data_IF_373861535864
#
_entry.id   IF_373861535864
#
_cell.length_a   1.000
_cell.length_b   1.000
_cell.length_c   1.000
_cell.angle_alpha   90.00
_cell.angle_beta   90.00
_cell.angle_gamma   90.00
#
_symmetry.space_group_name_H-M   'P 1'
#
loop_
_entity.id
_entity.type
_entity.pdbx_description
1 polymer ?
#
# COMPACT_ATOMS: atom_id res chain seq x y z
N UNK A 1 -8.14 -81.16 63.53
CA UNK A 1 -8.34 -80.67 64.45
C UNK A 1 -9.07 -81.25 65.54
N UNK A 2 -9.00 -81.73 67.06
CA UNK A 2 -9.70 -82.44 68.05
C UNK A 2 -10.98 -81.66 68.39
N UNK A 3 -11.83 -82.27 68.66
CA UNK A 3 -13.16 -81.87 69.14
C UNK A 3 -12.88 -81.12 70.70
N UNK A 4 -13.56 -80.26 71.30
CA UNK A 4 -13.24 -79.71 72.36
C UNK A 4 -13.14 -80.85 73.42
N UNK A 5 -11.85 -81.01 74.37
CA UNK A 5 -11.77 -82.26 75.07
C UNK A 5 -13.11 -81.59 76.35
N UNK A 6 -14.19 -82.77 76.54
CA UNK A 6 -15.08 -83.00 77.60
C UNK A 6 -14.08 -82.36 78.82
N UNK A 7 -14.36 -81.24 79.83
CA UNK A 7 -14.27 -81.60 80.92
C UNK A 7 -14.52 -82.60 81.85
N UNK A 8 -13.11 -82.94 82.74
CA UNK A 8 -13.48 -83.84 83.74
C UNK A 8 -14.91 -84.67 84.34
N UNK A 9 -14.98 -85.68 84.27
CA UNK A 9 -16.28 -86.44 84.81
C UNK A 9 -16.49 -86.39 86.46
N UNK A 10 -17.13 -85.00 87.13
CA UNK A 10 -17.36 -84.72 88.27
C UNK A 10 -18.18 -83.57 88.18
N UNK A 11 -19.25 -83.33 88.91
CA UNK A 11 -20.48 -82.78 89.16
C UNK A 11 -20.33 -81.55 89.11
N UNK A 12 -18.57 -80.48 90.01
CA UNK A 12 -18.50 -79.44 88.92
C UNK A 12 -17.65 -79.34 87.38
N UNK A 13 -17.33 -80.53 87.24
CA UNK A 13 -16.44 -80.53 85.94
C UNK A 13 -14.89 -79.93 86.13
N UNK A 14 -14.49 -80.04 87.52
CA UNK A 14 -13.01 -79.59 88.28
C UNK A 14 -12.65 -80.52 88.72
N UNK A 15 -11.27 -81.08 88.79
CA UNK A 15 -10.65 -81.77 89.39
C UNK A 15 -10.24 -81.51 90.73
N UNK A 16 -10.41 -82.59 91.67
CA UNK A 16 -10.32 -82.57 93.32
C UNK A 16 -9.11 -83.29 93.66
N UNK A 17 -8.64 -82.33 94.57
CA UNK A 17 -7.20 -83.02 95.15
C UNK A 17 -7.83 -83.69 96.20
N UNK A 18 -7.21 -85.39 96.64
CA UNK A 18 -7.76 -86.28 97.28
C UNK A 18 -7.74 -86.34 98.78
N UNK A 19 -8.61 -86.49 99.53
CA UNK A 19 -8.58 -86.61 101.04
C UNK A 19 -8.50 -88.06 101.57
N UNK A 20 -7.40 -88.37 102.45
CA UNK A 20 -7.16 -89.26 102.83
C UNK A 20 -7.99 -89.75 104.09
N UNK A 21 -8.43 -88.65 104.46
CA UNK A 21 -9.31 -89.05 105.95
C UNK A 21 -10.61 -89.35 105.90
N UNK A 22 -11.20 -89.24 104.43
CA UNK A 22 -12.57 -89.45 104.12
C UNK A 22 -12.48 -90.22 102.75
N UNK A 23 -11.73 -91.02 102.84
CA UNK A 23 -11.44 -92.32 101.65
C UNK A 23 -11.62 -91.23 100.18
N UNK A 24 -12.05 -90.16 100.26
CA UNK A 24 -12.14 -89.50 98.89
C UNK A 24 -10.97 -89.29 97.62
N UNK A 25 -10.84 -90.45 96.61
CA UNK A 25 -10.18 -90.91 95.71
C UNK A 25 -10.10 -88.90 95.12
N UNK A 26 -8.32 -88.93 94.36
CA UNK A 26 -7.92 -87.73 93.62
C UNK A 26 -7.18 -87.86 92.85
N UNK A 27 -7.24 -86.59 92.37
CA UNK A 27 -5.86 -87.08 91.37
C UNK A 27 -4.40 -87.28 91.78
N UNK A 28 -3.58 -87.53 91.11
CA UNK A 28 -2.19 -87.71 91.17
C UNK A 28 -0.91 -86.59 91.30
N UNK A 29 -1.69 -85.87 90.51
CA UNK A 29 -1.23 -84.19 90.10
C UNK A 29 -2.14 -83.55 90.42
N UNK A 30 -1.81 -81.89 91.98
CA UNK A 30 -2.57 -81.19 91.68
C UNK A 30 -3.81 -80.67 91.26
N UNK A 31 -4.86 -80.87 91.46
CA UNK A 31 -5.98 -80.84 91.22
C UNK A 31 -5.89 -78.96 90.47
N UNK A 32 -5.57 -78.15 91.13
CA UNK A 32 -5.19 -76.55 90.45
C UNK A 32 -4.46 -76.81 89.30
N UNK A 33 -3.59 -77.46 88.80
CA UNK A 33 -3.08 -77.90 87.87
C UNK A 33 -3.28 -78.60 86.59
N UNK A 34 -4.11 -79.52 87.08
CA UNK A 34 -4.76 -80.36 86.26
C UNK A 34 -6.19 -79.41 85.72
N UNK A 35 -6.57 -78.55 86.70
CA UNK A 35 -7.69 -77.55 86.11
C UNK A 35 -7.36 -76.48 85.38
N UNK A 36 -5.97 -75.95 85.85
CA UNK A 36 -5.23 -74.81 84.81
C UNK A 36 -5.28 -75.39 83.48
N UNK A 37 -4.41 -76.32 82.92
CA UNK A 37 -4.17 -77.48 81.94
C UNK A 37 -5.91 -77.33 81.36
N UNK A 38 -6.87 -78.09 81.58
CA UNK A 38 -8.04 -78.57 81.39
C UNK A 38 -8.45 -76.49 80.31
N UNK A 39 -8.71 -76.11 81.36
CA UNK A 39 -9.18 -74.84 81.09
C UNK A 39 -7.91 -74.05 79.98
N UNK A 40 -6.74 -74.31 79.64
CA UNK A 40 -6.26 -73.48 79.14
C UNK A 40 -6.25 -74.20 77.64
N UNK A 41 -6.65 -75.90 77.61
CA UNK A 41 -6.46 -76.67 76.63
C UNK A 41 -7.78 -76.36 75.86
N UNK A 42 -8.97 -76.30 76.74
CA UNK A 42 -10.26 -76.27 75.88
C UNK A 42 -10.40 -74.51 75.50
N UNK A 43 -9.70 -73.53 76.16
CA UNK A 43 -9.45 -72.26 75.57
C UNK A 43 -9.08 -72.24 74.45
N UNK A 44 -7.96 -73.07 74.31
CA UNK A 44 -6.90 -73.38 73.10
C UNK A 44 -7.74 -73.78 71.59
N UNK A 45 -8.10 -74.51 72.13
CA UNK A 45 -9.64 -75.49 71.01
C UNK A 45 -10.58 -74.76 70.60
N UNK A 46 -11.53 -73.85 72.01
CA UNK A 46 -12.19 -73.26 71.24
C UNK A 46 -11.86 -71.81 70.61
N UNK A 47 -10.89 -71.25 70.41
CA UNK A 47 -10.34 -70.18 69.87
C UNK A 47 -9.69 -71.07 68.66
N UNK A 48 -9.22 -71.85 68.57
CA UNK A 48 -8.85 -72.46 66.98
C UNK A 48 -10.13 -73.20 66.77
N UNK A 49 -10.88 -73.49 66.80
CA UNK A 49 -12.32 -73.41 66.24
C UNK A 49 -13.33 -72.52 65.78
N UNK A 50 -13.09 -71.18 66.28
CA UNK A 50 -13.27 -70.19 66.15
C UNK A 50 -13.00 -69.66 64.82
N UNK A 51 -11.42 -69.91 64.69
CA UNK A 51 -11.22 -69.46 63.40
C UNK A 51 -11.57 -70.71 62.10
N UNK A 52 -11.43 -71.94 62.07
CA UNK A 52 -12.16 -72.87 61.51
C UNK A 52 -13.96 -72.63 60.86
N UNK A 53 -14.41 -72.17 62.19
CA UNK A 53 -15.94 -71.84 61.75
C UNK A 53 -16.29 -70.26 61.14
N UNK A 54 -15.40 -69.30 61.51
CA UNK A 54 -15.25 -68.55 60.46
C UNK A 54 -14.55 -68.28 58.76
N UNK A 55 -13.70 -69.24 58.59
CA UNK A 55 -13.60 -70.17 57.70
C UNK A 55 -14.62 -71.01 57.28
N UNK A 56 -15.65 -71.19 57.64
CA UNK A 56 -16.84 -71.97 57.34
C UNK A 56 -16.05 -73.84 56.87
N UNK A 57 -14.88 -74.22 57.71
CA UNK A 57 -14.64 -75.07 58.11
C UNK A 57 -15.05 -75.78 59.56
N UNK A 58 -15.52 -76.92 59.49
CA UNK A 58 -16.13 -77.98 60.21
C UNK A 58 -14.85 -78.99 60.91
N UNK A 59 -14.19 -78.86 62.27
CA UNK A 59 -13.18 -79.86 62.89
C UNK A 59 -14.04 -80.81 62.30
N UNK A 60 -12.63 -81.73 61.86
CA UNK A 60 -11.90 -82.97 61.43
C UNK A 60 -11.18 -83.79 62.27
N UNK A 61 -11.11 -84.68 63.06
CA UNK A 61 -10.20 -85.12 63.87
C UNK A 61 -9.44 -85.79 62.89
N UNK A 62 -9.47 -86.42 61.62
CA UNK A 62 -8.81 -86.99 60.33
C UNK A 62 -7.84 -86.51 59.92
N UNK A 63 -7.99 -85.32 59.91
CA UNK A 63 -6.93 -83.40 59.27
C UNK A 63 -6.28 -83.21 60.09
N UNK A 64 -5.02 -82.86 59.91
CA UNK A 64 -4.10 -82.05 61.11
C UNK A 64 -4.10 -80.40 60.28
N UNK A 65 -4.27 -80.31 59.12
CA UNK A 65 -3.91 -79.29 58.61
C UNK A 65 -4.62 -78.33 58.66
N UNK A 66 -6.02 -78.23 59.61
CA UNK A 66 -7.37 -77.41 59.27
C UNK A 66 -7.26 -76.01 59.52
N UNK A 67 -6.70 -75.75 60.53
CA UNK A 67 -6.03 -73.83 61.03
C UNK A 67 -5.16 -73.62 59.95
N UNK A 68 -4.24 -73.90 59.19
CA UNK A 68 -3.80 -73.59 58.04
C UNK A 68 -4.73 -73.25 57.09
N UNK A 69 -5.07 -74.31 56.72
CA UNK A 69 -6.60 -74.01 55.80
C UNK A 69 -7.47 -72.67 55.94
N UNK A 70 -7.80 -72.93 57.52
CA UNK A 70 -8.74 -71.67 57.45
C UNK A 70 -8.13 -70.79 57.60
N UNK A 71 -7.09 -70.27 58.17
CA UNK A 71 -6.13 -69.04 58.08
C UNK A 71 -6.00 -68.62 56.66
N UNK A 72 -5.34 -69.33 55.46
CA UNK A 72 -5.18 -68.85 54.05
C UNK A 72 -6.19 -68.65 53.31
N UNK A 73 -7.61 -69.46 53.89
CA UNK A 73 -8.70 -69.09 53.25
C UNK A 73 -9.63 -67.53 53.98
N UNK A 74 -8.89 -67.33 55.17
CA UNK A 74 -9.52 -66.19 55.63
C UNK A 74 -9.44 -64.97 55.05
N UNK A 75 -7.41 -65.21 54.32
CA UNK A 75 -6.70 -64.28 54.42
C UNK A 75 -7.33 -64.11 52.88
N UNK A 76 -7.47 -65.10 51.84
CA UNK A 76 -7.68 -64.94 50.75
C UNK A 76 -8.69 -64.14 50.52
N UNK A 77 -9.78 -64.69 51.30
CA UNK A 77 -11.23 -64.22 51.06
C UNK A 77 -11.12 -62.50 51.53
N UNK A 78 -10.64 -62.26 52.33
CA UNK A 78 -10.53 -60.70 53.20
C UNK A 78 -9.73 -59.44 51.73
N UNK A 79 -8.70 -60.59 51.35
CA UNK A 79 -8.28 -59.58 50.40
C UNK A 79 -9.06 -59.55 48.78
N UNK A 80 -9.33 -61.11 48.45
CA UNK A 80 -10.44 -60.56 47.17
C UNK A 80 -11.89 -60.02 47.67
N UNK A 81 -12.38 -60.03 48.96
CA UNK A 81 -13.52 -59.32 48.61
C UNK A 81 -13.53 -57.96 49.29
N UNK A 82 -12.38 -57.34 49.93
CA UNK A 82 -12.08 -56.36 50.55
C UNK A 82 -11.48 -55.13 49.79
N UNK A 83 -10.18 -55.88 48.61
CA UNK A 83 -9.66 -55.10 47.94
C UNK A 83 -10.77 -55.10 46.54
N UNK A 84 -10.94 -53.58 46.15
CA UNK A 84 -12.20 -53.24 44.80
C UNK A 84 -11.42 -52.51 43.97
N UNK A 85 -11.44 -52.67 42.81
CA UNK A 85 -11.29 -52.21 41.78
C UNK A 85 -11.67 -50.56 42.45
N UNK A 86 -11.20 -49.61 41.93
CA UNK A 86 -11.10 -48.24 42.05
C UNK A 86 -12.56 -47.92 41.60
N UNK A 87 -13.33 -46.89 41.63
CA UNK A 87 -13.96 -46.04 40.77
C UNK A 87 -13.98 -44.44 41.13
N UNK A 88 -15.04 -43.81 40.68
CA UNK A 88 -15.27 -42.40 40.41
C UNK A 88 -15.75 -42.22 41.80
N UNK A 89 -16.55 -43.56 42.11
CA UNK A 89 -17.11 -43.12 44.09
C UNK A 89 -16.62 -44.09 44.60
N UNK A 90 -15.88 -45.07 44.14
CA UNK A 90 -15.29 -46.31 45.18
C UNK A 90 -13.96 -46.18 45.25
N UNK A 91 -13.17 -46.21 46.63
CA UNK A 91 -11.91 -46.18 46.42
C UNK A 91 -11.23 -47.96 46.11
N UNK A 92 -10.15 -48.13 45.54
CA UNK A 92 -10.13 -49.66 45.11
C UNK A 92 -8.41 -49.31 44.68
N UNK A 93 -8.07 -50.24 44.40
CA UNK A 93 -7.06 -50.29 43.43
C UNK A 93 -6.98 -49.99 41.74
N UNK A 94 -6.09 -49.69 40.99
CA UNK A 94 -6.04 -48.78 39.86
C UNK A 94 -4.81 -49.68 39.19
N UNK A 95 -5.09 -49.92 37.65
CA UNK A 95 -3.88 -50.46 37.02
C UNK A 95 -3.60 -48.92 36.47
N UNK A 96 -2.78 -48.33 35.80
CA UNK A 96 -1.66 -47.29 34.89
C UNK A 96 -1.57 -47.37 33.37
N UNK A 97 -2.05 -46.43 32.86
CA UNK A 97 -2.08 -46.68 31.42
C UNK A 97 -1.17 -45.15 30.91
N UNK A 98 -0.18 -45.11 29.98
CA UNK A 98 0.02 -44.15 28.96
C UNK A 98 0.11 -44.08 28.04
N UNK A 99 -1.19 -44.51 27.28
CA UNK A 99 -1.98 -44.24 25.95
C UNK A 99 -2.57 -42.89 26.72
N UNK A 100 -2.86 -42.60 24.84
CA UNK A 100 -3.50 -41.01 24.70
C UNK A 100 -4.82 -41.19 24.22
N UNK A 101 -5.13 -42.15 23.67
CA UNK A 101 -6.11 -42.68 22.45
C UNK A 101 -6.77 -43.91 23.31
N UNK A 102 -6.84 -44.18 24.47
CA UNK A 102 -7.73 -45.15 25.11
C UNK A 102 -8.95 -44.74 25.56
N UNK A 103 -9.99 -45.79 25.14
CA UNK A 103 -10.85 -45.78 25.61
C UNK A 103 -10.93 -46.75 26.69
N UNK A 104 -10.50 -47.42 27.34
CA UNK A 104 -10.21 -47.67 28.51
C UNK A 104 -10.83 -47.45 30.05
N UNK A 105 -11.86 -47.62 30.33
CA UNK A 105 -12.22 -46.67 32.05
C UNK A 105 -11.87 -47.27 33.09
N UNK A 106 -10.99 -48.56 33.02
CA UNK A 106 -10.40 -49.46 34.03
C UNK A 106 -9.46 -48.84 34.53
N UNK A 107 -8.28 -48.32 33.70
CA UNK A 107 -7.09 -47.08 33.89
C UNK A 107 -7.27 -46.38 34.33
N UNK A 108 -6.25 -46.07 35.23
CA UNK A 108 -6.23 -44.63 35.59
C UNK A 108 -5.06 -43.90 34.76
N UNK A 109 -4.78 -42.36 34.18
CA UNK A 109 -4.08 -41.62 33.11
C UNK A 109 -2.48 -41.62 34.05
N UNK A 110 -1.38 -41.86 33.60
CA UNK A 110 -0.06 -40.87 34.00
C UNK A 110 0.05 -39.81 33.61
N UNK A 111 1.10 -39.06 34.47
CA UNK A 111 0.98 -37.65 34.48
C UNK A 111 1.92 -37.52 32.74
N UNK A 112 2.67 -39.12 32.29
CA UNK A 112 2.91 -39.13 30.83
C UNK A 112 2.28 -38.68 30.17
N UNK A 113 0.67 -39.68 30.01
CA UNK A 113 -0.39 -39.14 29.41
C UNK A 113 -0.77 -37.70 29.21
N UNK A 114 -0.86 -37.35 30.24
CA UNK A 114 -1.63 -36.04 30.42
C UNK A 114 -0.14 -35.17 29.49
N UNK A 115 0.77 -35.13 30.37
CA UNK A 115 2.00 -34.01 29.28
C UNK A 115 1.47 -34.37 27.91
N UNK A 116 1.84 -35.50 27.48
CA UNK A 116 1.88 -35.98 26.06
C UNK A 116 0.43 -35.55 25.05
N UNK A 117 -0.85 -35.90 25.60
CA UNK A 117 -2.27 -35.09 25.16
C UNK A 117 -1.92 -33.31 25.63
N UNK A 118 -1.72 -32.38 26.48
CA UNK A 118 -1.13 -31.34 26.48
C UNK A 118 -0.31 -30.51 25.70
N UNK A 119 0.52 -31.59 25.36
CA UNK A 119 1.71 -31.02 24.35
C UNK A 119 1.01 -30.99 22.79
N UNK A 120 0.41 -32.50 22.63
CA UNK A 120 -0.60 -31.95 21.25
C UNK A 120 -2.09 -31.22 21.28
N UNK A 121 -2.25 -31.15 22.08
CA UNK A 121 -3.43 -29.73 22.57
C UNK A 121 -3.00 -28.40 22.12
N UNK A 122 -1.83 -28.08 22.52
CA UNK A 122 -0.99 -26.92 22.67
C UNK A 122 -0.48 -26.88 21.09
N UNK A 123 0.08 -27.86 20.76
CA UNK A 123 0.48 -28.00 18.95
C UNK A 123 -0.84 -28.32 18.22
N UNK A 124 -2.03 -28.57 18.64
CA UNK A 124 -2.94 -28.15 17.34
C UNK A 124 -3.55 -26.90 17.75
N UNK A 125 -3.61 -26.02 19.04
CA UNK A 125 -4.16 -24.37 18.73
C UNK A 125 -2.84 -23.69 18.24
N UNK A 126 -1.97 -24.45 18.25
CA UNK A 126 -1.05 -23.49 17.22
C UNK A 126 -1.03 -23.22 16.03
N UNK A 127 -1.57 -24.95 15.41
CA UNK A 127 -1.34 -25.44 13.96
C UNK A 127 -3.18 -24.29 13.51
N UNK A 128 -4.19 -24.24 14.75
CA UNK A 128 -5.18 -23.65 14.42
C UNK A 128 -4.67 -21.66 13.76
N UNK A 129 -3.71 -21.33 13.62
CA UNK A 129 -3.17 -20.33 13.15
C UNK A 129 -4.55 -19.74 12.24
N UNK A 130 -5.15 -18.69 12.13
CA UNK A 130 -6.35 -18.34 11.49
C UNK A 130 -5.40 -18.07 10.16
N UNK A 131 -6.27 -18.53 9.44
CA UNK A 131 -6.00 -18.33 8.10
C UNK A 131 -5.94 -16.98 7.65
N UNK A 132 -5.85 -15.89 8.08
CA UNK A 132 -5.13 -14.49 8.09
C UNK A 132 -4.10 -14.14 9.18
N UNK A 133 -2.82 -13.75 8.70
CA UNK A 133 -1.77 -14.11 10.04
C UNK A 133 -2.43 -12.27 10.78
N UNK A 134 -1.64 -12.64 11.98
CA UNK A 134 -1.63 -11.35 12.84
C UNK A 134 -0.79 -10.30 12.41
N UNK A 135 -1.10 -9.14 12.32
CA UNK A 135 -0.09 -8.05 11.62
C UNK A 135 -0.74 -7.79 10.12
N UNK A 136 -1.45 -8.25 9.47
CA UNK A 136 -1.81 -8.42 8.33
C UNK A 136 -2.80 -7.21 7.98
N UNK A 137 -2.37 -6.31 6.80
CA UNK A 137 -3.91 -5.12 6.85
C UNK A 137 -4.88 -6.22 6.19
N UNK A 138 -6.05 -5.43 7.23
CA UNK A 138 -7.28 -5.90 6.80
C UNK A 138 -8.36 -4.57 5.76
N UNK A 139 -8.59 -4.77 5.16
CA UNK A 139 -9.79 -4.30 4.26
C UNK A 139 -11.16 -4.13 5.34
N UNK A 140 -11.84 -3.18 6.04
CA UNK A 140 -12.90 -3.29 6.60
C UNK A 140 -13.94 -2.18 5.91
N UNK A 141 -15.38 -2.71 5.95
CA UNK A 141 -15.94 -1.70 5.14
C UNK A 141 -16.68 -1.18 5.99
N UNK A 142 -16.35 -0.77 7.66
CA UNK A 142 -17.23 -0.03 8.69
C UNK A 142 -16.45 0.66 9.33
N UNK A 143 -16.79 1.91 9.81
CA UNK A 143 -16.36 3.16 10.67
C UNK A 143 -16.36 2.40 12.38
N UNK A 144 -16.75 1.54 12.27
CA UNK A 144 -16.49 0.20 13.59
C UNK A 144 -16.09 -0.76 13.59
N UNK A 145 -14.73 -0.99 14.47
CA UNK A 145 -13.99 -2.06 14.65
C UNK A 145 -14.80 -3.81 15.22
N UNK A 146 -14.70 -4.72 14.29
CA UNK A 146 -14.86 -5.53 14.41
C UNK A 146 -15.46 -5.99 15.80
N UNK A 147 -16.76 -6.47 16.35
CA UNK A 147 -17.12 -6.89 17.98
C UNK A 147 -15.50 -8.04 18.36
N UNK A 148 -15.48 -8.00 19.59
CA UNK A 148 -14.27 -9.67 19.99
C UNK A 148 -15.03 -10.36 19.48
N UNK A 149 -14.64 -11.69 19.20
CA UNK A 149 -15.22 -12.36 19.02
C UNK A 149 -15.37 -13.34 20.50
N UNK A 150 -16.87 -14.02 20.59
CA UNK A 150 -16.98 -14.38 22.09
C UNK A 150 -16.05 -15.50 22.47
N UNK A 151 -15.72 -16.18 21.18
CA UNK A 151 -15.44 -17.57 21.14
C UNK A 151 -13.37 -17.72 20.95
N UNK A 152 -12.95 -16.22 20.95
CA UNK A 152 -11.52 -16.28 20.17
C UNK A 152 -10.88 -15.79 21.22
N UNK A 153 -9.51 -16.68 21.88
CA UNK A 153 -9.05 -15.47 23.04
C UNK A 153 -8.29 -14.26 23.06
N UNK A 154 -9.35 -13.47 22.94
CA UNK A 154 -8.92 -12.07 22.73
C UNK A 154 -8.55 -11.00 21.64
N UNK A 155 -9.20 -11.72 20.79
CA UNK A 155 -8.72 -11.15 19.05
C UNK A 155 -9.31 -9.63 19.30
N UNK A 156 -8.63 -8.73 19.17
CA UNK A 156 -8.81 -7.43 19.00
C UNK A 156 -8.32 -7.13 17.79
N UNK A 157 -8.95 -5.63 17.12
CA UNK A 157 -8.47 -4.95 16.51
C UNK A 157 -7.82 -3.67 16.41
N UNK A 158 -7.35 -2.91 15.44
CA UNK A 158 -7.62 -1.66 15.58
C UNK A 158 -7.17 -1.33 14.62
N UNK A 159 -7.51 0.24 13.94
CA UNK A 159 -7.77 0.72 12.85
C UNK A 159 -5.94 1.57 12.98
N UNK A 160 -5.61 0.88 11.65
CA UNK A 160 -3.89 1.29 10.76
C UNK A 160 -3.44 2.51 10.58
N UNK A 161 -3.37 3.87 11.80
CA UNK A 161 -3.22 4.94 11.48
C UNK A 161 -2.28 5.39 12.31
N UNK A 162 -1.23 4.74 12.15
CA UNK A 162 0.48 5.26 12.61
C UNK A 162 0.95 5.39 14.39
N UNK A 163 -0.37 4.49 15.15
CA UNK A 163 -0.41 4.11 16.39
C UNK A 163 0.90 3.39 16.35
N UNK A 164 1.63 3.75 18.18
CA UNK A 164 2.42 2.78 18.90
C UNK A 164 1.77 1.81 19.73
N UNK A 165 1.94 0.67 19.94
CA UNK A 165 1.48 -0.38 20.48
C UNK A 165 2.50 -1.10 21.70
N UNK A 166 2.26 -1.85 22.51
CA UNK A 166 3.09 -2.46 23.62
C UNK A 166 3.72 -3.69 22.94
N UNK A 167 4.70 -4.18 22.61
CA UNK A 167 5.02 -5.47 22.28
C UNK A 167 4.99 -6.19 23.16
N UNK A 168 4.93 -5.60 24.50
CA UNK A 168 5.21 -6.52 25.94
C UNK A 168 3.91 -7.50 25.71
N UNK A 169 2.94 -6.75 25.46
CA UNK A 169 1.38 -7.26 25.25
C UNK A 169 0.94 -8.22 24.15
N UNK A 170 1.67 -7.53 23.10
CA UNK A 170 1.37 -8.04 21.46
C UNK A 170 2.45 -8.48 20.68
N UNK A 171 3.23 -9.60 21.79
CA UNK A 171 4.00 -10.08 21.05
C UNK A 171 4.33 -10.45 19.84
N UNK A 172 3.20 -11.42 19.36
CA UNK A 172 2.74 -11.82 17.87
C UNK A 172 2.69 -10.62 16.69
N UNK A 173 2.07 -9.46 17.06
CA UNK A 173 2.53 -8.19 16.70
C UNK A 173 3.60 -7.54 16.20
N UNK A 174 4.38 -7.57 17.70
CA UNK A 174 5.71 -7.02 17.28
C UNK A 174 6.72 -8.03 16.93
N UNK A 175 6.47 -9.31 16.46
CA UNK A 175 7.23 -10.12 15.57
C UNK A 175 6.76 -9.14 14.07
N UNK A 176 5.90 -8.84 13.75
CA UNK A 176 5.38 -8.36 12.24
C UNK A 176 6.31 -6.81 12.41
N UNK A 177 5.87 -5.78 13.26
CA UNK A 177 6.36 -4.63 13.58
C UNK A 177 7.20 -4.79 15.01
N UNK A 178 8.37 -4.92 14.64
CA UNK A 178 9.70 -4.89 15.63
C UNK A 178 9.80 -3.36 15.99
N UNK A 179 9.79 -2.45 15.56
CA UNK A 179 9.38 -0.80 15.87
C UNK A 179 8.12 -1.00 16.53
N UNK A 180 7.46 -1.14 16.94
CA UNK A 180 6.42 -1.49 17.78
C UNK A 180 5.49 -0.47 17.64
N UNK A 181 5.42 0.00 15.93
CA UNK A 181 4.42 1.10 15.72
C UNK A 181 3.58 0.85 14.49
N UNK A 182 2.53 0.24 14.46
CA UNK A 182 1.79 -0.08 13.53
C UNK A 182 1.50 1.08 12.22
N UNK A 183 1.95 0.58 11.02
CA UNK A 183 1.89 1.59 9.60
C UNK A 183 0.43 2.25 9.56
N UNK A 184 0.56 3.62 9.05
CA UNK A 184 -0.76 4.46 8.99
C UNK A 184 -1.08 4.41 7.66
N UNK A 185 -2.26 3.55 7.11
CA UNK A 185 -2.72 3.21 6.40
C UNK A 185 -3.83 3.99 5.64
N UNK A 186 -4.07 5.55 5.89
CA UNK A 186 -5.45 6.37 5.56
C UNK A 186 -4.32 6.91 4.30
N UNK A 187 -5.56 6.91 3.23
CA UNK A 187 -4.88 7.33 2.09
C UNK A 187 -3.90 6.53 1.05
N UNK A 188 -3.42 5.30 1.61
CA UNK A 188 -2.37 4.66 1.03
C UNK A 188 -3.28 3.41 0.36
N UNK A 189 -2.72 3.03 -0.67
CA UNK A 189 -3.01 1.49 -1.37
C UNK A 189 -1.86 0.64 -1.28
N UNK A 190 -1.64 -0.31 -0.90
CA UNK A 190 -1.18 -1.59 -0.91
C UNK A 190 -0.67 -2.15 -2.21
N UNK A 191 0.90 -2.03 -2.37
CA UNK A 191 1.57 -2.70 -3.72
C UNK A 191 2.36 -3.51 -3.50
N UNK A 192 2.88 -4.88 -4.17
CA UNK A 192 3.39 -5.66 -3.84
C UNK A 192 4.81 -5.12 -3.71
N UNK A 193 5.66 -5.69 -2.33
CA UNK A 193 7.17 -5.05 -2.76
C UNK A 193 7.73 -5.50 -4.23
N UNK A 194 8.36 -5.17 -4.91
CA UNK A 194 9.13 -5.09 -6.24
C UNK A 194 10.59 -6.25 -5.35
N UNK A 195 11.06 -6.82 -6.57
CA UNK A 195 12.08 -7.95 -6.38
C UNK A 195 13.29 -6.93 -5.89
N UNK A 196 13.41 -5.89 -6.47
CA UNK A 196 14.39 -4.82 -5.74
C UNK A 196 13.72 -3.31 -5.71
N UNK A 197 14.78 -2.95 -5.36
CA UNK A 197 15.01 -1.18 -5.38
C UNK A 197 13.82 -0.76 -4.42
N UNK A 198 12.97 -1.63 -3.26
CA UNK A 198 12.26 -1.28 -2.13
C UNK A 198 12.40 -1.52 -0.67
N UNK A 199 12.27 -1.64 0.17
CA UNK A 199 12.51 -1.78 1.38
C UNK A 199 11.11 -2.20 1.81
N UNK A 200 10.84 -3.06 2.42
CA UNK A 200 9.43 -3.18 2.84
C UNK A 200 8.55 -2.21 3.74
N UNK A 201 7.58 -2.17 3.96
CA UNK A 201 6.83 -0.41 4.73
C UNK A 201 6.96 0.71 3.83
N UNK A 202 8.34 0.69 3.05
CA UNK A 202 8.87 2.27 1.87
C UNK A 202 7.56 2.55 1.82
N UNK A 203 6.96 4.13 1.73
CA UNK A 203 6.17 4.73 1.20
C UNK A 203 6.83 5.18 -0.26
N UNK A 204 5.79 5.20 -1.15
CA UNK A 204 6.06 5.88 -2.72
C UNK A 204 4.47 6.74 -2.86
N UNK A 205 5.37 7.87 -3.36
CA UNK A 205 4.67 9.15 -3.29
C UNK A 205 4.03 8.78 -4.97
N UNK A 206 2.43 9.49 -5.26
CA UNK A 206 1.68 8.97 -6.47
C UNK A 206 2.87 9.96 -7.72
N UNK A 207 2.37 9.28 -9.07
CA UNK A 207 3.36 10.45 -9.86
C UNK A 207 2.87 9.94 -11.18
N UNK A 208 2.62 10.86 -12.39
CA UNK A 208 2.40 10.38 -13.70
C UNK A 208 3.36 10.09 -14.05
N UNK A 209 3.28 8.75 -15.33
CA UNK A 209 4.39 8.18 -16.03
C UNK A 209 4.84 9.27 -17.36
N UNK A 210 6.25 9.39 -17.42
CA UNK A 210 6.46 10.16 -18.54
C UNK A 210 6.12 10.18 -20.02
N UNK A 211 5.30 10.99 -20.51
CA UNK A 211 4.80 11.37 -21.68
C UNK A 211 4.87 12.60 -21.98
N UNK A 212 4.41 13.29 -23.54
CA UNK A 212 4.66 13.87 -24.55
C UNK A 212 3.11 13.67 -25.26
N UNK A 213 2.63 14.97 -25.44
CA UNK A 213 1.80 15.66 -26.82
C UNK A 213 2.41 16.46 -27.86
N UNK A 214 1.89 16.50 -28.99
CA UNK A 214 1.62 16.70 -30.31
C UNK A 214 1.16 18.40 -29.90
N UNK A 215 1.57 18.92 -30.38
CA UNK A 215 1.16 20.59 -30.40
C UNK A 215 1.30 21.42 -31.97
N UNK A 216 0.18 22.21 -32.71
CA UNK A 216 0.22 22.66 -33.69
C UNK A 216 -0.03 24.26 -32.94
N UNK A 217 0.17 24.81 -34.16
CA UNK A 217 0.19 26.51 -34.24
C UNK A 217 -0.63 26.81 -35.20
N UNK A 218 -1.67 27.24 -35.06
CA UNK A 218 -2.45 27.82 -35.95
C UNK A 218 -2.11 29.08 -37.43
N UNK A 219 -2.31 28.96 -38.37
CA UNK A 219 -1.67 29.98 -39.15
C UNK A 219 -2.28 31.27 -38.91
N UNK A 220 -1.45 32.36 -39.13
CA UNK A 220 -1.57 34.21 -38.90
C UNK A 220 -1.74 34.72 -40.14
N UNK A 221 -2.80 35.20 -40.74
CA UNK A 221 -2.65 36.22 -41.40
C UNK A 221 -2.22 37.81 -41.09
N UNK A 222 -1.02 38.31 -41.39
CA UNK A 222 -0.83 39.37 -41.12
C UNK A 222 -1.59 40.78 -42.09
N UNK A 223 -1.88 40.55 -42.94
CA UNK A 223 -2.90 40.97 -44.03
C UNK A 223 -2.27 42.10 -44.75
N UNK A 224 -2.59 43.02 -45.56
CA UNK A 224 -1.42 43.78 -46.37
C UNK A 224 -1.64 45.00 -45.29
N UNK A 225 -0.69 46.11 -45.97
CA UNK A 225 -0.10 47.16 -45.22
C UNK A 225 0.93 47.94 -46.42
N UNK A 226 0.40 49.29 -46.10
CA UNK A 226 0.56 50.03 -47.00
C UNK A 226 2.20 51.03 -46.72
N UNK A 227 3.05 51.41 -47.27
CA UNK A 227 3.67 52.10 -47.45
C UNK A 227 3.78 53.18 -46.83
N UNK A 228 4.93 53.89 -46.48
CA UNK A 228 4.78 55.80 -46.46
C UNK A 228 4.66 56.43 -47.65
N UNK A 229 4.41 57.48 -48.35
CA UNK A 229 4.22 58.23 -49.44
C UNK A 229 5.59 58.88 -49.85
N UNK A 230 5.70 58.94 -51.13
CA UNK A 230 7.09 59.36 -51.86
C UNK A 230 6.84 60.14 -52.75
N UNK A 231 7.57 61.39 -52.86
CA UNK A 231 7.27 62.51 -54.16
C UNK A 231 8.43 62.43 -54.55
N UNK A 232 8.55 62.37 -55.94
CA UNK A 232 9.29 62.95 -56.69
C UNK A 232 9.76 64.36 -57.05
N UNK A 233 8.52 65.04 -56.76
CA UNK A 233 8.68 66.66 -57.46
C UNK A 233 8.62 66.75 -58.51
N UNK A 234 9.13 68.32 -59.03
CA UNK A 234 9.32 68.65 -60.21
C UNK A 234 10.47 68.25 -60.80
N UNK A 235 10.86 67.32 -62.34
CA UNK A 235 12.16 67.30 -62.74
C UNK A 235 12.03 67.83 -64.70
N UNK A 236 13.28 68.66 -64.82
CA UNK A 236 13.93 69.18 -65.87
C UNK A 236 14.19 68.97 -67.01
N UNK A 237 13.86 68.54 -68.13
CA UNK A 237 14.51 67.87 -69.16
C UNK A 237 15.66 68.55 -69.70
N UNK A 238 16.70 68.33 -70.14
CA UNK A 238 17.85 69.17 -70.94
C UNK A 238 17.31 70.21 -71.92
N UNK A 239 18.03 70.99 -72.33
CA UNK A 239 18.12 72.16 -73.14
C UNK A 239 18.27 71.43 -74.74
N UNK A 240 17.60 71.55 -76.15
CA UNK A 240 18.03 71.48 -77.25
C UNK A 240 17.74 72.59 -77.69
N UNK A 241 18.61 73.35 -78.19
CA UNK A 241 18.73 74.57 -79.36
C UNK A 241 18.83 74.17 -81.09
N UNK A 242 17.80 74.84 -81.42
CA UNK A 242 17.34 74.67 -82.85
C UNK A 242 18.53 75.64 -83.65
N UNK A 243 19.19 76.52 -82.91
CA UNK A 243 20.26 77.05 -83.63
C UNK A 243 19.53 78.67 -84.03
N UNK A 244 20.42 79.64 -84.91
CA UNK A 244 19.84 80.64 -85.54
C UNK A 244 19.59 80.33 -86.65
N UNK A 245 18.06 80.66 -87.17
CA UNK A 245 17.87 80.25 -88.81
C UNK A 245 17.91 82.07 -89.92
N UNK A 246 18.59 81.68 -90.80
CA UNK A 246 18.42 83.22 -91.55
C UNK A 246 17.57 83.16 -92.39
N UNK A 247 17.18 84.00 -93.29
CA UNK A 247 16.36 84.36 -94.04
C UNK A 247 17.45 84.78 -95.37
N UNK A 248 16.21 84.44 -96.41
CA UNK A 248 17.55 84.78 -97.51
C UNK A 248 17.39 86.51 -98.22
N UNK A 249 18.28 87.35 -98.87
CA UNK A 249 18.51 88.47 -98.73
C UNK A 249 17.11 88.78 -99.85
N UNK A 250 16.39 90.02 -99.80
CA UNK A 250 15.63 90.43 -100.91
C UNK A 250 15.00 91.75 -100.90
N UNK A 251 14.39 92.63 -101.47
CA UNK A 251 14.03 94.08 -101.01
C UNK A 251 14.95 94.90 -101.72
N UNK A 252 15.57 94.61 -102.56
CA UNK A 252 16.81 95.63 -103.65
C UNK A 252 15.40 96.37 -104.75
N UNK A 253 15.42 97.82 -104.14
CA UNK A 253 14.92 98.20 -105.33
C UNK A 253 15.07 100.07 -105.08
N UNK A 254 14.77 100.44 -106.33
CA UNK A 254 15.01 101.68 -106.33
C UNK A 254 13.77 102.66 -106.64
N UNK A 255 14.17 103.82 -106.54
CA UNK A 255 12.84 105.17 -106.45
C UNK A 255 13.72 106.03 -107.57
N UNK A 256 12.81 106.47 -108.17
CA UNK A 256 13.38 108.07 -108.81
C UNK A 256 12.47 109.57 -108.72
N UNK A 257 13.11 110.42 -108.71
CA UNK A 257 12.32 111.57 -109.05
C UNK A 257 13.40 113.03 -110.13
N UNK A 258 12.78 114.10 -110.51
CA UNK A 258 13.14 114.56 -111.32
C UNK A 258 12.90 116.08 -110.71
N UNK A 259 14.23 116.92 -111.13
CA UNK A 259 14.40 118.94 -110.46
C UNK A 259 13.92 119.43 -111.92
N UNK A 260 13.38 120.52 -112.00
CA UNK A 260 13.38 121.73 -112.94
C UNK A 260 13.85 122.70 -112.12
N UNK A 261 14.41 123.58 -112.93
CA UNK A 261 15.33 124.82 -113.07
C UNK A 261 15.40 125.41 -114.15
N UNK A 262 14.38 127.14 -113.76
CA UNK A 262 14.50 127.78 -115.03
C UNK A 262 15.72 129.05 -115.08
N UNK A 263 16.83 129.96 -115.90
CA UNK A 263 17.43 130.18 -115.84
C UNK A 263 17.32 132.12 -116.18
N UNK A 264 17.41 132.13 -114.40
CA UNK A 264 17.55 133.92 -114.30
C UNK A 264 17.89 133.95 -112.10
N UNK A 265 19.05 133.47 -112.47
CA UNK A 265 20.12 133.80 -111.16
C UNK A 265 19.06 134.29 -109.55
N UNK A 266 18.42 133.64 -109.17
CA UNK A 266 18.92 132.74 -107.30
C UNK A 266 20.59 133.71 -107.05
N UNK A 267 20.50 133.80 -105.83
CA UNK A 267 21.19 133.80 -104.52
C UNK A 267 20.50 133.24 -103.92
N UNK A 268 20.60 131.53 -103.42
CA UNK A 268 20.42 131.24 -102.20
C UNK A 268 21.94 131.08 -101.87
N UNK A 269 21.76 130.64 -100.14
CA UNK A 269 22.77 130.85 -99.40
C UNK A 269 24.04 130.04 -98.91
N UNK A 270 24.10 128.80 -100.27
CA UNK A 270 25.74 128.23 -100.44
C UNK A 270 26.23 128.33 -101.88
N UNK A 271 26.78 129.98 -102.06
CA UNK A 271 27.18 130.42 -103.69
C UNK A 271 28.05 129.43 -104.12
N UNK A 272 27.37 128.98 -105.34
CA UNK A 272 27.94 129.15 -106.96
C UNK A 272 28.58 128.06 -106.99
N UNK A 273 28.32 127.14 -107.81
CA UNK A 273 28.96 126.21 -109.18
C UNK A 273 27.59 125.60 -110.04
N UNK A 274 27.72 125.76 -111.25
CA UNK A 274 26.58 125.25 -112.18
C UNK A 274 26.82 124.11 -112.11
N UNK A 275 27.18 122.87 -111.54
CA UNK A 275 27.48 121.56 -111.95
C UNK A 275 25.44 120.56 -111.42
N UNK A 276 25.71 120.14 -112.35
CA UNK A 276 23.97 118.48 -112.86
C UNK A 276 24.68 117.36 -112.77
N UNK A 277 24.49 117.07 -111.66
CA UNK A 277 24.76 115.80 -111.51
C UNK A 277 23.80 114.50 -110.75
N UNK A 278 23.62 113.07 -110.49
CA UNK A 278 22.87 112.55 -110.28
C UNK A 278 23.04 112.54 -108.45
N UNK A 279 22.25 112.56 -107.49
CA UNK A 279 22.22 112.70 -105.99
C UNK A 279 21.42 111.88 -105.53
N UNK A 280 22.28 110.95 -104.65
CA UNK A 280 21.42 109.84 -103.90
C UNK A 280 20.57 110.04 -102.53
N UNK A 281 19.41 109.52 -102.47
CA UNK A 281 18.48 109.95 -101.51
C UNK A 281 19.11 109.43 -100.01
N UNK A 282 18.73 110.18 -98.98
CA UNK A 282 19.38 109.74 -97.57
C UNK A 282 18.59 107.99 -97.56
N UNK A 283 19.63 107.41 -96.72
CA UNK A 283 18.89 106.06 -95.98
C UNK A 283 17.71 106.37 -95.62
N UNK A 284 17.22 105.10 -95.77
CA UNK A 284 15.94 104.88 -95.43
C UNK A 284 15.27 103.47 -95.75
N UNK A 285 14.07 102.70 -95.20
CA UNK A 285 13.53 101.24 -95.08
C UNK A 285 14.16 100.28 -94.49
N UNK A 286 15.33 100.83 -93.57
CA UNK A 286 14.96 99.80 -92.05
C UNK A 286 13.93 99.15 -91.33
N UNK A 287 13.37 97.76 -91.57
CA UNK A 287 12.38 97.43 -91.29
C UNK A 287 12.86 96.01 -90.62
N UNK A 288 11.76 94.84 -89.88
CA UNK A 288 11.78 93.76 -89.64
C UNK A 288 10.96 92.66 -89.73
N UNK A 289 11.26 91.81 -89.99
CA UNK A 289 10.40 90.86 -90.16
C UNK A 289 9.92 89.65 -88.74
N UNK A 290 9.17 89.44 -88.01
CA UNK A 290 9.11 88.36 -87.01
C UNK A 290 8.67 87.26 -87.34
N UNK A 291 9.01 85.74 -86.93
CA UNK A 291 8.41 84.48 -87.63
C UNK A 291 8.53 83.85 -86.43
N UNK A 292 6.98 83.77 -85.68
CA UNK A 292 7.11 83.15 -84.47
C UNK A 292 6.72 81.33 -84.72
N UNK A 293 7.83 80.91 -83.91
CA UNK A 293 8.03 79.35 -83.84
C UNK A 293 7.38 79.44 -82.57
N UNK A 294 6.29 78.32 -82.46
CA UNK A 294 4.95 78.16 -81.77
C UNK A 294 5.60 77.69 -80.26
N UNK A 295 4.53 77.86 -79.12
CA UNK A 295 5.04 77.01 -78.25
C UNK A 295 4.38 75.24 -78.17
N UNK A 296 5.65 74.18 -77.86
CA UNK A 296 5.43 72.95 -78.17
C UNK A 296 5.42 72.37 -76.66
N UNK A 297 4.99 71.36 -76.37
CA UNK A 297 4.96 70.67 -75.37
C UNK A 297 5.38 69.17 -75.24
N UNK A 298 6.15 68.54 -74.44
CA UNK A 298 6.35 67.06 -74.88
C UNK A 298 6.02 66.48 -73.52
N UNK A 299 4.77 64.94 -73.71
CA UNK A 299 4.74 63.94 -72.83
C UNK A 299 5.72 63.26 -72.49
N UNK A 300 5.83 62.82 -71.39
CA UNK A 300 7.05 61.69 -71.10
C UNK A 300 6.25 60.96 -70.23
N UNK A 301 6.26 59.76 -70.54
CA UNK A 301 5.85 58.52 -69.78
C UNK A 301 6.75 57.93 -69.23
N UNK A 302 6.64 58.21 -67.41
CA UNK A 302 7.12 57.63 -66.95
C UNK A 302 7.36 55.94 -65.88
N UNK A 303 6.19 55.14 -66.24
CA UNK A 303 5.66 54.27 -66.02
C UNK A 303 5.50 53.52 -64.86
N UNK A 304 4.98 52.46 -64.36
CA UNK A 304 4.66 52.04 -63.41
C UNK A 304 5.72 51.16 -62.97
N UNK A 305 6.10 50.99 -61.16
CA UNK A 305 7.35 50.43 -60.98
C UNK A 305 6.81 49.88 -59.72
N UNK A 306 7.10 48.53 -58.84
CA UNK A 306 6.75 47.95 -57.48
C UNK A 306 8.64 48.11 -56.67
N UNK A 307 8.20 47.86 -55.43
CA UNK A 307 9.35 47.58 -54.61
C UNK A 307 8.98 46.03 -53.66
N UNK A 308 10.30 45.21 -53.94
CA UNK A 308 10.51 43.79 -52.95
C UNK A 308 10.75 44.42 -51.48
N UNK A 309 10.22 43.71 -50.58
CA UNK A 309 10.46 44.17 -48.97
C UNK A 309 10.75 42.99 -48.03
N UNK A 310 12.12 42.72 -47.71
CA UNK A 310 11.84 41.25 -46.96
C UNK A 310 11.75 41.66 -45.30
N UNK A 311 10.88 40.29 -45.15
CA UNK A 311 10.43 40.97 -43.48
C UNK A 311 11.40 39.95 -42.73
N UNK A 312 12.07 38.43 -43.15
CA UNK A 312 12.56 38.41 -42.03
C UNK A 312 12.25 37.19 -41.52
N UNK A 313 12.56 35.80 -40.45
CA UNK A 313 12.40 35.32 -39.75
C UNK A 313 11.62 35.80 -38.28
N UNK A 314 11.09 35.29 -38.00
CA UNK A 314 10.86 35.42 -36.33
C UNK A 314 9.75 34.28 -35.30
N UNK A 315 10.05 34.26 -34.31
CA UNK A 315 9.81 33.29 -33.11
C UNK A 315 8.47 33.52 -32.52
N UNK A 316 7.65 32.32 -31.43
CA UNK A 316 6.88 33.29 -30.49
C UNK A 316 7.31 32.00 -29.09
N UNK A 317 7.11 33.04 -28.18
CA UNK A 317 7.29 31.88 -26.96
C UNK A 317 5.88 31.30 -26.42
N UNK A 318 5.90 29.90 -26.09
CA UNK A 318 4.81 29.07 -25.97
C UNK A 318 4.75 28.13 -24.40
N UNK A 319 3.73 28.88 -23.31
CA UNK A 319 3.81 28.13 -22.62
C UNK A 319 2.68 27.32 -22.23
N UNK A 320 2.78 26.25 -21.87
CA UNK A 320 1.56 25.21 -21.75
C UNK A 320 1.19 25.29 -19.99
N UNK A 321 0.49 25.51 -19.48
CA UNK A 321 -0.06 25.54 -18.12
C UNK A 321 -0.49 24.51 -17.58
N UNK A 322 -0.31 23.97 -15.77
CA UNK A 322 -0.80 22.41 -15.26
C UNK A 322 -1.91 22.56 -15.39
N UNK A 323 -1.87 21.33 -15.77
CA UNK A 323 -3.23 20.47 -15.78
C UNK A 323 -3.59 19.29 -15.01
N UNK A 324 -4.17 18.84 -14.02
CA UNK A 324 -4.91 17.64 -13.72
C UNK A 324 -5.22 18.02 -12.06
N UNK A 325 -4.92 16.80 -11.20
CA UNK A 325 -6.00 17.07 -9.71
C UNK A 325 -4.79 16.98 -8.72
N UNK A 326 -4.96 17.28 -7.58
CA UNK A 326 -4.19 17.19 -6.63
C UNK A 326 -3.19 16.15 -6.51
N UNK A 327 -4.15 14.77 -6.83
CA UNK A 327 -3.43 13.28 -6.59
C UNK A 327 -3.68 12.63 -7.52
N UNK A 328 -2.70 12.46 -8.45
CA UNK A 328 -3.06 11.40 -9.42
C UNK A 328 -3.77 9.57 -8.94
N UNK A 329 -4.76 9.69 -9.00
CA UNK A 329 -5.59 8.41 -8.67
C UNK A 329 -5.76 7.40 -9.56
N UNK A 330 -6.19 6.64 -9.27
CA UNK A 330 -6.72 5.11 -10.32
C UNK A 330 -8.49 5.41 -9.19
N UNK A 331 -9.31 4.86 -10.06
CA UNK A 331 -10.92 4.30 -9.43
C UNK A 331 -10.27 3.28 -8.30
N UNK A 332 -11.05 3.95 -7.32
CA UNK A 332 -10.76 3.02 -5.95
C UNK A 332 -12.01 3.36 -5.39
N UNK A 333 -12.06 2.41 -3.78
CA UNK A 333 -13.27 2.13 -3.06
C UNK A 333 -12.71 2.48 -1.56
N UNK A 334 -12.87 3.25 -0.83
CA UNK A 334 -12.99 3.66 0.40
C UNK A 334 -12.85 2.75 1.31
N UNK A 335 -11.67 2.14 2.36
CA UNK A 335 -12.35 0.84 3.37
C UNK A 335 -11.30 1.46 4.26
N UNK A 336 -11.39 0.84 5.54
CA UNK A 336 -10.67 1.15 6.59
C UNK A 336 -9.82 0.11 6.89
N UNK A 337 -8.82 0.23 6.95
CA UNK A 337 -7.56 -0.37 6.75
C UNK A 337 -7.88 -0.63 8.27
N UNK A 338 -7.63 -2.38 9.08
CA UNK A 338 -7.39 -2.53 10.37
C UNK A 338 -6.70 -3.50 10.57
N UNK A 339 -5.74 -3.70 11.82
CA UNK A 339 -4.97 -5.38 11.75
C UNK A 339 -5.54 -5.79 13.48
N UNK A 340 -5.33 -7.00 13.02
CA UNK A 340 -5.72 -8.16 14.62
C UNK A 340 -4.12 -8.37 15.19
N UNK A 341 -4.69 -7.75 16.76
CA UNK A 341 -3.78 -7.74 17.65
C UNK A 341 -2.66 -8.97 18.29
N UNK A 342 -3.54 -9.72 18.50
CA UNK A 342 -2.78 -11.24 18.78
C UNK A 342 -3.99 -12.09 18.41
#
# INVERSE_FOLDING_TARGET
MKNIINPVDTDDSLFHDGDPTTETEGTIVYARIMNDIQGATIDLQTEMQNVLTDAGIKPDPAKENQLLTAIQKIITDGITTGVKDATTTQKGIVQLSSATDSDDETTAATPKAVKAAMTAASAAASAAISAYPVGAPIPWPSDVLPPKDPGSDGESYAFMAGQQFNGAVYTRLATVYPGGVIPDMRGQTIKGKPASGRAVLSLEQDGIKSHGHTATAAATDLGTKATTSFDYGTKTASTFDYGTKTTNVTGAHVHTYTNDHTTGSLRGPDGGENSSGPANTSSAGDHSHTVAIGTHNHSVAIGAHTHNVVIGSHGHTVTVDAAGNAENTVKNIALNYIVRLA
#
